data_IF_623567712175
#
_entry.id   IF_623567712175
#
_cell.length_a   1.000
_cell.length_b   1.000
_cell.length_c   1.000
_cell.angle_alpha   90.00
_cell.angle_beta   90.00
_cell.angle_gamma   90.00
#
_symmetry.space_group_name_H-M   'P 1'
#
loop_
_entity.id
_entity.type
_entity.pdbx_description
1 polymer ?
#
# COMPACT_ATOMS: atom_id res chain seq x y z
N UNK A 1 -4.58 -16.05 7.95
CA UNK A 1 -4.77 -16.32 6.38
C UNK A 1 -4.36 -15.39 5.75
N UNK A 2 -2.82 -15.37 4.99
CA UNK A 2 -2.38 -14.75 4.83
C UNK A 2 -2.95 -13.83 2.98
N UNK A 3 -2.86 -12.70 3.31
CA UNK A 3 -3.71 -11.93 1.98
C UNK A 3 -2.47 -11.77 0.79
N UNK A 4 -3.05 -12.28 -0.12
CA UNK A 4 -2.09 -11.83 -1.54
C UNK A 4 -2.34 -10.31 -2.08
N UNK A 5 -1.45 -9.39 -2.60
CA UNK A 5 -1.68 -7.97 -2.96
C UNK A 5 -0.42 -8.06 -4.30
N UNK A 6 -1.31 -7.22 -4.84
CA UNK A 6 -0.28 -7.12 -6.25
C UNK A 6 -0.24 -5.21 -6.40
N UNK A 7 0.78 -4.66 -6.06
CA UNK A 7 0.90 -3.26 -6.49
C UNK A 7 1.71 -3.33 -7.48
N UNK A 8 1.74 -2.14 -8.46
CA UNK A 8 2.76 -1.53 -9.19
C UNK A 8 3.56 -0.55 -8.15
N UNK A 9 4.79 -0.52 -8.09
CA UNK A 9 5.35 0.53 -7.10
C UNK A 9 6.71 0.98 -8.18
N UNK A 10 6.81 2.73 -7.78
CA UNK A 10 7.77 3.37 -8.23
C UNK A 10 8.80 3.61 -7.51
N UNK A 11 10.29 2.88 -8.17
CA UNK A 11 11.29 3.14 -7.17
C UNK A 11 12.20 4.35 -7.72
N UNK A 12 12.88 5.09 -6.40
CA UNK A 12 13.63 5.63 -6.84
C UNK A 12 15.12 5.83 -6.50
N UNK A 13 16.22 4.90 -6.63
CA UNK A 13 17.24 4.54 -5.64
C UNK A 13 16.73 3.05 -4.89
N UNK A 14 16.78 2.78 -3.99
CA UNK A 14 16.33 1.87 -3.03
C UNK A 14 14.81 2.78 -1.95
N UNK A 15 14.40 3.92 -2.39
CA UNK A 15 12.96 3.77 -1.59
C UNK A 15 11.93 3.49 -2.82
N UNK A 16 10.73 3.20 -2.17
CA UNK A 16 9.89 3.85 -2.79
C UNK A 16 8.95 4.54 -2.91
N UNK A 17 8.59 5.73 -3.95
CA UNK A 17 8.31 6.50 -4.44
C UNK A 17 6.44 6.69 -4.15
N UNK A 18 6.28 5.25 -4.82
CA UNK A 18 4.66 4.95 -4.88
C UNK A 18 4.50 3.66 -4.76
N UNK A 19 3.69 3.20 -4.58
CA UNK A 19 2.91 2.26 -4.35
C UNK A 19 1.38 1.86 -4.39
N UNK A 20 1.04 2.03 -5.75
CA UNK A 20 -0.33 1.41 -6.21
C UNK A 20 -1.13 0.05 -6.64
N UNK A 21 -2.39 -0.12 -6.07
CA UNK A 21 -3.04 -1.01 -7.09
C UNK A 21 -2.94 -0.99 -8.73
N UNK A 22 -2.94 -2.21 -9.53
CA UNK A 22 -3.03 -2.11 -10.89
C UNK A 22 -3.47 -1.29 -11.72
N UNK A 23 -4.92 -1.22 -11.22
CA UNK A 23 -6.08 -0.74 -11.44
C UNK A 23 -5.69 1.33 -11.20
N UNK A 24 -5.39 1.49 -10.33
CA UNK A 24 -4.93 2.76 -9.36
C UNK A 24 -3.94 3.55 -10.10
N UNK A 25 -3.07 2.86 -10.87
CA UNK A 25 -1.79 3.00 -11.61
C UNK A 25 -1.77 3.47 -12.96
N UNK A 26 -3.18 2.81 -14.12
CA UNK A 26 -3.73 3.43 -14.83
C UNK A 26 -3.56 5.29 -15.34
N UNK A 27 -3.87 5.81 -14.02
CA UNK A 27 -3.73 7.79 -14.14
C UNK A 27 -2.76 7.48 -13.87
N UNK A 28 -1.11 7.00 -13.56
CA UNK A 28 0.45 7.49 -13.51
C UNK A 28 0.49 7.79 -14.92
N UNK A 29 0.98 9.34 -15.07
CA UNK A 29 1.70 9.88 -16.32
C UNK A 29 3.42 9.24 -16.47
N UNK A 30 3.63 8.30 -15.63
CA UNK A 30 4.74 7.59 -15.86
C UNK A 30 4.83 5.39 -15.86
N UNK A 31 3.37 5.10 -16.60
CA UNK A 31 3.05 3.76 -16.05
C UNK A 31 4.16 2.86 -16.38
N UNK A 32 5.45 3.37 -16.91
CA UNK A 32 6.21 2.74 -17.83
C UNK A 32 7.38 2.52 -16.80
N UNK A 33 7.33 3.68 -15.78
CA UNK A 33 8.10 3.17 -14.68
C UNK A 33 8.03 3.04 -13.82
N UNK A 34 6.44 1.98 -13.20
CA UNK A 34 6.68 1.12 -12.19
C UNK A 34 6.61 0.00 -12.65
N UNK A 35 6.83 -1.11 -11.76
CA UNK A 35 7.35 -2.63 -11.39
C UNK A 35 5.95 -3.18 -11.14
N UNK A 36 5.92 -4.00 -11.22
CA UNK A 36 4.51 -5.33 -11.39
C UNK A 36 5.12 -6.21 -9.87
N UNK A 37 4.78 -5.63 -8.62
CA UNK A 37 5.21 -6.63 -7.41
C UNK A 37 3.99 -7.51 -6.96
N UNK A 38 4.23 -8.75 -6.28
CA UNK A 38 3.35 -9.67 -5.89
C UNK A 38 3.64 -10.01 -4.41
N UNK A 39 3.08 -9.23 -3.60
CA UNK A 39 4.07 -9.23 -2.40
C UNK A 39 2.20 -10.12 -1.48
N UNK A 40 2.58 -10.55 -0.21
CA UNK A 40 1.41 -10.97 0.64
C UNK A 40 1.91 -10.72 2.32
N UNK A 41 0.59 -10.27 2.73
CA UNK A 41 0.34 -9.50 4.08
C UNK A 41 -0.45 -10.42 4.70
N UNK A 42 -0.13 -9.76 6.43
CA UNK A 42 -0.97 -10.54 7.55
C UNK A 42 -2.25 -9.17 7.70
N UNK A 43 -3.64 -9.60 7.20
CA UNK A 43 -4.56 -8.54 7.51
C UNK A 43 -4.08 -8.22 9.47
N UNK A 44 -4.32 -6.84 9.62
CA UNK A 44 -4.68 -7.12 11.21
C UNK A 44 -6.26 -7.56 11.27
N UNK A 45 -6.10 -7.54 12.43
CA UNK A 45 -7.17 -8.40 13.25
C UNK A 45 -8.48 -7.08 13.46
N UNK A 46 -9.68 -7.11 13.14
CA UNK A 46 -10.18 -6.05 13.54
C UNK A 46 -10.47 -4.93 14.88
N UNK A 47 -9.84 -5.99 15.57
CA UNK A 47 -9.80 -5.39 17.23
C UNK A 47 -8.18 -4.74 16.87
N UNK A 48 -7.46 -4.92 15.99
CA UNK A 48 -6.33 -3.93 16.21
C UNK A 48 -6.25 -3.33 15.53
N UNK A 49 -6.87 -2.61 14.51
CA UNK A 49 -7.68 -1.89 13.36
C UNK A 49 -8.03 -0.43 14.61
N UNK A 50 -8.88 -0.91 15.64
CA UNK A 50 -10.25 -0.13 16.65
C UNK A 50 -8.88 0.68 17.38
N UNK A 51 -7.79 -0.30 17.63
CA UNK A 51 -7.24 0.50 18.58
C UNK A 51 -6.09 1.40 18.26
N UNK A 52 -5.99 1.13 16.52
CA UNK A 52 -5.28 2.19 16.02
C UNK A 52 -6.01 3.65 15.79
N UNK A 53 -7.27 3.35 15.33
CA UNK A 53 -8.65 4.52 15.34
C UNK A 53 -8.57 5.18 16.95
N UNK A 54 -8.17 4.60 17.86
CA UNK A 54 -8.58 5.16 19.44
C UNK A 54 -7.96 6.21 19.68
N UNK A 55 -6.70 6.06 19.10
CA UNK A 55 -5.34 6.83 18.71
C UNK A 55 -5.79 8.12 17.63
N UNK A 56 -6.64 8.28 17.49
CA UNK A 56 -6.84 9.72 16.93
C UNK A 56 -6.98 10.82 17.77
N UNK A 57 -5.78 11.47 17.98
CA UNK A 57 -5.01 13.20 18.80
C UNK A 57 -6.48 13.69 17.53
N UNK A 58 -6.65 13.56 16.68
CA UNK A 58 -7.57 14.81 15.95
C UNK A 58 -8.68 15.47 17.23
N UNK A 59 -8.59 14.87 18.02
CA UNK A 59 -9.70 15.89 19.81
C UNK A 59 -8.59 16.79 20.19
N UNK A 60 -7.30 17.27 19.50
CA UNK A 60 -7.00 18.44 19.96
C UNK A 60 -7.23 19.50 18.68
#
# INVERSE_FOLDING_TARGET
>A
MRKKLKLNIKFKGDQVLCARSPFLCLSCKDRNKCERIETYYYPYKYADIKECFKNDERKR
#
